data_IF_093385523608
#
_entry.id   IF_093385523608
#
_cell.length_a   1.000
_cell.length_b   1.000
_cell.length_c   1.000
_cell.angle_alpha   90.00
_cell.angle_beta   90.00
_cell.angle_gamma   90.00
#
_symmetry.space_group_name_H-M   'P 1'
#
loop_
_entity.id
_entity.type
_entity.pdbx_description
1 polymer ?
#
# COMPACT_ATOMS: atom_id res chain seq x y z
N UNK A 1 21.01 -13.39 17.09
CA UNK A 1 19.54 -14.62 17.16
C UNK A 1 18.28 -14.44 17.40
N UNK A 2 18.22 -15.38 16.71
CA UNK A 2 16.28 -14.90 16.90
C UNK A 2 15.91 -16.12 17.93
N UNK A 3 14.99 -15.48 19.07
CA UNK A 3 14.04 -16.23 19.94
C UNK A 3 13.03 -16.73 19.06
N UNK A 4 12.25 -17.85 19.27
CA UNK A 4 10.88 -18.15 18.97
C UNK A 4 10.27 -18.30 19.77
N UNK A 5 8.77 -18.00 20.09
CA UNK A 5 7.82 -18.09 21.69
C UNK A 5 7.05 -18.89 21.15
N UNK A 6 7.33 -19.91 19.59
CA UNK A 6 6.02 -20.74 19.04
C UNK A 6 4.93 -20.03 19.68
N UNK A 7 3.46 -20.65 20.24
CA UNK A 7 2.14 -20.05 20.10
C UNK A 7 1.97 -19.38 21.11
N UNK A 8 3.00 -18.08 21.69
CA UNK A 8 2.83 -17.45 23.30
C UNK A 8 3.21 -16.07 22.36
N UNK A 9 2.28 -15.08 22.90
CA UNK A 9 2.43 -14.04 22.91
C UNK A 9 3.34 -13.29 23.83
N UNK A 10 4.43 -12.27 23.73
CA UNK A 10 4.68 -11.73 25.36
C UNK A 10 4.33 -10.15 25.04
N UNK A 11 3.77 -9.53 26.01
CA UNK A 11 4.45 -8.57 26.86
C UNK A 11 5.62 -7.60 26.05
N UNK A 12 6.15 -6.20 26.00
CA UNK A 12 7.10 -5.67 26.15
C UNK A 12 8.20 -6.03 27.16
N UNK A 13 7.60 -5.65 27.99
CA UNK A 13 8.39 -6.01 29.61
C UNK A 13 8.75 -7.06 29.71
N UNK A 14 7.88 -8.13 29.16
CA UNK A 14 8.86 -9.88 28.74
C UNK A 14 9.77 -10.03 28.30
N UNK A 15 9.58 -9.55 27.08
CA UNK A 15 10.38 -9.29 25.94
C UNK A 15 11.75 -8.93 26.53
N UNK A 16 11.43 -8.07 27.18
CA UNK A 16 12.63 -6.82 27.65
C UNK A 16 13.70 -7.76 28.95
N UNK A 17 12.79 -8.84 29.71
CA UNK A 17 13.17 -9.25 30.63
C UNK A 17 14.12 -10.78 30.25
N UNK A 18 13.85 -10.81 28.80
CA UNK A 18 14.05 -12.11 28.13
C UNK A 18 15.49 -11.94 27.71
N UNK A 19 15.49 -10.63 26.89
CA UNK A 19 16.76 -10.20 26.48
C UNK A 19 18.06 -9.63 26.69
N UNK A 20 17.38 -9.10 28.44
CA UNK A 20 18.45 -9.27 29.47
C UNK A 20 18.94 -10.31 30.19
N UNK A 21 18.12 -11.06 30.75
CA UNK A 21 19.01 -12.62 30.33
C UNK A 21 19.45 -13.33 30.01
N UNK A 22 19.24 -13.02 28.56
CA UNK A 22 20.14 -13.78 27.15
C UNK A 22 21.58 -12.91 27.37
N UNK A 23 21.23 -11.89 27.66
CA UNK A 23 22.63 -10.64 27.21
C UNK A 23 23.76 -10.74 28.84
N UNK A 24 23.17 -11.12 29.50
CA UNK A 24 23.51 -10.86 31.09
C UNK A 24 24.33 -12.44 30.77
N UNK A 25 23.89 -13.86 30.63
CA UNK A 25 24.39 -14.89 30.54
C UNK A 25 24.98 -15.77 29.41
N UNK A 26 25.16 -14.72 28.36
CA UNK A 26 26.27 -15.18 27.32
C UNK A 26 26.22 -13.72 26.18
N UNK A 27 27.31 -13.92 25.45
CA UNK A 27 27.65 -13.02 24.45
C UNK A 27 26.24 -12.55 23.22
N UNK A 28 25.13 -13.52 23.22
CA UNK A 28 24.63 -13.63 22.06
C UNK A 28 23.29 -12.20 22.32
N UNK A 29 23.59 -11.67 21.16
CA UNK A 29 23.02 -10.54 21.00
C UNK A 29 21.39 -10.64 19.89
N UNK A 30 20.29 -10.69 20.66
CA UNK A 30 19.15 -10.95 20.38
C UNK A 30 18.61 -9.69 19.02
N UNK A 31 18.32 -10.51 18.28
CA UNK A 31 18.13 -9.78 16.59
C UNK A 31 16.79 -9.39 16.68
N UNK A 32 16.10 -10.03 17.17
CA UNK A 32 14.74 -10.25 16.87
C UNK A 32 13.94 -11.70 17.67
N UNK A 33 12.57 -11.26 18.42
CA UNK A 33 11.96 -12.01 19.02
C UNK A 33 10.53 -12.15 17.92
N UNK A 34 10.20 -13.85 17.44
CA UNK A 34 9.33 -14.07 16.75
C UNK A 34 8.37 -14.85 17.22
N UNK A 35 6.90 -14.91 17.10
CA UNK A 35 6.13 -15.67 17.41
C UNK A 35 4.91 -16.09 16.29
N UNK A 36 4.61 -17.32 16.51
CA UNK A 36 3.12 -17.64 15.54
C UNK A 36 1.78 -17.05 15.34
N UNK A 37 1.34 -16.49 16.45
CA UNK A 37 0.28 -15.77 16.94
C UNK A 37 0.17 -14.61 17.13
N UNK A 38 -1.04 -13.64 16.67
CA UNK A 38 -0.72 -12.18 17.40
C UNK A 38 -2.36 -12.45 17.95
N UNK A 39 -2.99 -11.35 18.55
CA UNK A 39 -4.07 -11.06 19.08
C UNK A 39 -5.36 -10.93 18.32
N UNK A 40 -6.36 -11.51 18.44
CA UNK A 40 -7.59 -11.54 17.91
C UNK A 40 -7.49 -9.50 16.57
N UNK A 41 -7.48 -8.90 17.90
CA UNK A 41 -7.52 -7.39 17.36
C UNK A 41 -6.64 -7.02 16.66
N UNK A 42 -5.59 -7.43 16.53
CA UNK A 42 -4.18 -7.92 15.65
C UNK A 42 -4.67 -8.06 14.62
N UNK A 43 -5.15 -9.58 14.22
CA UNK A 43 -5.68 -10.04 13.07
C UNK A 43 -6.75 -9.42 12.79
N UNK A 44 -7.67 -9.03 13.32
CA UNK A 44 -8.78 -8.26 12.58
C UNK A 44 -8.28 -7.00 11.82
N UNK A 45 -7.46 -6.08 12.83
CA UNK A 45 -6.93 -4.90 11.98
C UNK A 45 -6.05 -5.05 10.41
N UNK A 46 -5.08 -6.41 10.76
CA UNK A 46 -4.59 -6.92 9.36
C UNK A 46 -5.64 -7.55 8.30
N UNK A 47 -6.45 -7.99 8.79
CA UNK A 47 -7.21 -8.47 7.81
C UNK A 47 -8.04 -7.07 7.02
N UNK A 48 -8.40 -6.23 8.10
CA UNK A 48 -8.88 -5.15 7.49
C UNK A 48 -8.18 -4.63 6.50
N UNK A 49 -7.15 -4.21 6.58
CA UNK A 49 -5.65 -3.19 5.57
C UNK A 49 -5.74 -3.87 4.80
N UNK A 50 -5.71 -5.44 4.33
CA UNK A 50 -5.35 -6.62 3.38
C UNK A 50 -6.73 -6.09 2.70
N UNK A 51 -7.55 -5.90 2.85
CA UNK A 51 -8.95 -6.22 2.54
C UNK A 51 -9.00 -5.10 1.06
N UNK A 52 -9.59 -5.77 -0.68
CA UNK A 52 -9.90 -5.22 -1.47
C UNK A 52 -11.21 -4.75 -1.38
N UNK A 53 -11.36 -3.11 -0.92
CA UNK A 53 -13.14 -2.66 -1.56
C UNK A 53 -13.29 -2.57 -2.85
N UNK A 54 -14.63 -3.02 -3.38
CA UNK A 54 -15.00 -2.84 -4.75
C UNK A 54 -15.45 -1.56 -4.61
N UNK A 55 -15.41 -1.22 -5.93
CA UNK A 55 -16.63 0.32 -6.36
C UNK A 55 -17.01 0.25 -7.51
N UNK A 56 -18.01 0.17 -8.18
CA UNK A 56 -18.19 0.03 -9.21
C UNK A 56 -18.99 1.73 -9.61
N UNK A 57 -18.43 2.82 -10.14
CA UNK A 57 -19.39 3.72 -10.68
C UNK A 57 -18.10 5.16 -10.82
N UNK A 58 -18.51 5.93 -11.76
CA UNK A 58 -17.76 7.12 -12.05
C UNK A 58 -18.17 8.22 -11.17
N UNK A 59 -16.91 8.35 -10.63
CA UNK A 59 -16.35 9.62 -9.52
C UNK A 59 -16.12 11.00 -10.19
N UNK A 60 -17.18 11.66 -10.07
CA UNK A 60 -17.54 13.26 -10.21
C UNK A 60 -16.87 14.25 -9.56
N UNK A 61 -17.02 15.55 -10.13
CA UNK A 61 -16.20 16.41 -9.91
C UNK A 61 -16.96 16.90 -8.16
N UNK A 62 -16.32 17.15 -7.59
CA UNK A 62 -16.42 17.88 -5.67
C UNK A 62 -17.05 16.24 -5.71
N UNK A 63 -16.76 15.28 -5.61
CA UNK A 63 -16.90 13.93 -5.39
C UNK A 63 -15.57 13.45 -4.81
N UNK A 64 -15.50 13.77 -2.74
CA UNK A 64 -14.73 12.48 -2.18
C UNK A 64 -15.20 11.08 -1.51
N UNK A 65 -14.03 9.88 -2.02
CA UNK A 65 -14.58 8.87 -1.32
C UNK A 65 -13.16 8.56 -0.81
N UNK A 66 -13.14 7.30 0.22
CA UNK A 66 -12.44 7.13 1.27
C UNK A 66 -12.14 5.74 1.43
N UNK A 67 -11.50 5.25 1.42
CA UNK A 67 -10.93 3.65 2.52
C UNK A 67 -10.23 3.42 2.97
N UNK A 68 -10.61 2.56 4.21
CA UNK A 68 -9.74 2.51 5.23
C UNK A 68 -8.68 1.15 4.90
N UNK A 69 -8.55 0.57 3.61
CA UNK A 69 -7.97 -0.22 3.49
C UNK A 69 -7.51 0.07 1.74
N UNK A 70 -7.32 -1.41 1.00
CA UNK A 70 -7.07 -1.26 -0.64
C UNK A 70 -8.40 -0.88 -1.03
N UNK A 71 -8.47 -0.21 -2.51
CA UNK A 71 -9.52 0.11 -3.25
C UNK A 71 -9.50 -0.16 -4.81
N UNK A 72 -10.61 -1.17 -5.16
CA UNK A 72 -10.77 -1.39 -6.28
C UNK A 72 -11.53 -0.21 -7.22
N UNK A 73 -11.59 0.23 -8.19
CA UNK A 73 -12.36 1.28 -9.12
C UNK A 73 -12.77 0.26 -10.25
N UNK A 74 -14.39 0.02 -10.28
CA UNK A 74 -14.62 -0.33 -11.98
C UNK A 74 -15.00 1.28 -12.38
N UNK A 75 -14.41 1.62 -12.63
CA UNK A 75 -15.04 2.98 -13.26
C UNK A 75 -13.98 4.02 -13.87
N UNK A 76 -13.93 5.38 -13.44
CA UNK A 76 -13.27 6.60 -13.60
C UNK A 76 -13.25 7.56 -13.05
N UNK A 77 -12.10 8.44 -13.12
CA UNK A 77 -12.16 9.37 -11.68
C UNK A 77 -12.27 10.64 -12.80
N UNK A 78 -13.28 11.44 -12.92
CA UNK A 78 -13.06 12.51 -13.35
C UNK A 78 -12.53 13.85 -12.85
N UNK A 79 -11.98 14.96 -13.57
CA UNK A 79 -11.60 16.44 -12.70
C UNK A 79 -12.45 16.73 -11.82
N UNK A 80 -11.35 16.85 -10.96
CA UNK A 80 -12.20 17.47 -9.56
C UNK A 80 -13.04 16.66 -8.61
N UNK A 81 -12.46 15.18 -9.26
CA UNK A 81 -12.75 13.45 -8.21
C UNK A 81 -12.09 13.36 -7.50
N UNK A 82 -12.00 12.67 -6.21
CA UNK A 82 -11.09 12.76 -5.56
C UNK A 82 -11.38 11.43 -4.50
N UNK A 83 -10.17 10.79 -4.45
CA UNK A 83 -10.53 8.91 -4.19
C UNK A 83 -9.22 8.88 -3.24
N UNK A 84 -9.21 8.62 -1.59
CA UNK A 84 -7.98 8.79 -0.50
C UNK A 84 -7.75 7.30 -0.21
N UNK A 85 -7.20 6.66 -0.16
CA UNK A 85 -7.29 5.31 0.48
C UNK A 85 -5.89 4.48 1.27
N UNK A 86 -6.07 4.31 2.33
CA UNK A 86 -5.02 3.99 2.85
C UNK A 86 -3.66 3.02 2.57
N UNK A 87 -4.15 2.30 1.34
CA UNK A 87 -3.23 1.15 1.38
C UNK A 87 -2.88 1.72 -0.22
N UNK A 88 -2.78 0.56 -1.10
CA UNK A 88 -3.31 0.83 -2.62
C UNK A 88 -4.50 0.79 -2.91
N UNK A 89 -4.63 1.78 -4.33
CA UNK A 89 -5.68 2.12 -5.19
C UNK A 89 -5.67 1.35 -6.71
N UNK A 90 -6.96 1.05 -7.14
CA UNK A 90 -6.78 -0.15 -8.49
C UNK A 90 -8.01 0.51 -9.20
N UNK A 91 -7.44 1.44 -10.34
CA UNK A 91 -8.71 2.02 -11.08
C UNK A 91 -8.60 1.67 -12.66
N UNK A 92 -9.93 0.55 -12.64
CA UNK A 92 -9.92 -0.25 -13.72
C UNK A 92 -10.36 1.02 -14.89
N UNK A 93 -9.53 1.57 -15.23
CA UNK A 93 -10.52 3.20 -16.01
C UNK A 93 -9.86 4.05 -16.40
N UNK A 94 -10.11 5.33 -16.39
CA UNK A 94 -9.20 6.47 -16.97
C UNK A 94 -9.57 7.32 -15.14
N UNK A 95 -7.90 8.08 -15.06
CA UNK A 95 -7.63 8.68 -13.71
C UNK A 95 -7.61 10.06 -14.12
N UNK A 96 -8.27 11.24 -14.09
CA UNK A 96 -7.85 12.77 -14.79
C UNK A 96 -8.54 13.31 -13.22
N UNK A 97 -8.79 12.83 -12.45
CA UNK A 97 -8.93 13.18 -10.88
C UNK A 97 -7.90 13.64 -10.25
N UNK A 98 -8.11 13.79 -8.73
CA UNK A 98 -6.87 13.09 -7.95
C UNK A 98 -7.15 12.03 -7.05
N UNK A 99 -5.95 11.03 -6.73
CA UNK A 99 -5.97 9.96 -6.28
C UNK A 99 -4.60 9.88 -5.26
N UNK A 100 -5.34 9.13 -3.88
CA UNK A 100 -4.11 9.31 -2.91
C UNK A 100 -4.20 8.53 -2.44
N UNK A 101 -3.26 7.62 -2.57
CA UNK A 101 -2.63 6.04 -2.00
C UNK A 101 -1.74 6.12 -0.65
N UNK A 102 -1.79 5.23 0.35
CA UNK A 102 -0.85 5.62 1.43
C UNK A 102 -1.51 6.77 2.10
N UNK A 103 -2.44 6.95 2.52
CA UNK A 103 -3.28 8.83 3.16
C UNK A 103 -2.48 8.56 4.46
N UNK A 104 -2.01 7.49 5.08
CA UNK A 104 -1.87 7.32 6.32
C UNK A 104 -0.11 6.99 7.08
N UNK A 105 0.63 7.51 5.11
CA UNK A 105 2.15 7.22 5.18
C UNK A 105 2.40 6.01 4.83
N UNK A 106 1.94 5.39 4.26
CA UNK A 106 2.30 3.91 3.58
C UNK A 106 3.30 4.78 2.56
N UNK A 107 4.49 4.58 2.42
CA UNK A 107 5.14 4.65 1.56
C UNK A 107 5.34 3.84 0.03
N UNK A 108 4.96 2.73 0.14
CA UNK A 108 4.74 1.39 -0.18
C UNK A 108 3.46 1.26 -1.34
N UNK A 109 2.94 2.12 -0.86
CA UNK A 109 1.37 2.12 -1.80
C UNK A 109 1.64 2.38 -3.35
N UNK A 110 0.41 1.92 -3.84
CA UNK A 110 0.38 2.03 -5.66
C UNK A 110 -0.30 2.45 -5.91
N UNK A 111 -0.65 2.94 -7.02
CA UNK A 111 -1.76 3.80 -7.48
C UNK A 111 -1.72 3.09 -8.91
N UNK A 112 -2.53 2.16 -9.48
CA UNK A 112 -2.47 1.59 -10.86
C UNK A 112 -3.61 2.16 -11.27
N UNK A 113 -3.82 2.58 -12.77
CA UNK A 113 -4.79 2.95 -13.48
C UNK A 113 -4.37 3.72 -15.26
N UNK A 114 -5.43 4.16 -15.63
CA UNK A 114 -4.68 4.95 -16.67
C UNK A 114 -4.43 6.19 -16.43
N UNK A 115 -3.83 6.52 -16.76
CA UNK A 115 -3.56 8.39 -16.40
C UNK A 115 -3.63 9.12 -16.96
N UNK A 116 -4.51 10.17 -16.67
CA UNK A 116 -4.32 10.96 -18.36
C UNK A 116 -4.34 12.91 -17.41
N UNK A 117 -4.12 13.42 -18.22
CA UNK A 117 -4.42 15.05 -17.70
C UNK A 117 -5.85 15.60 -17.76
N UNK A 118 -5.85 16.38 -16.32
CA UNK A 118 -4.82 16.35 -15.39
C UNK A 118 -4.77 16.05 -14.08
N UNK A 119 -4.64 14.22 -13.82
CA UNK A 119 -4.72 13.58 -12.89
C UNK A 119 -3.43 14.40 -12.08
N UNK A 120 -4.17 14.17 -10.49
CA UNK A 120 -2.69 14.36 -9.64
C UNK A 120 -3.10 13.10 -8.45
N UNK A 121 -1.33 12.22 -8.66
CA UNK A 121 -1.15 11.15 -8.03
C UNK A 121 -0.66 11.91 -6.47
N UNK A 122 -1.45 11.07 -5.60
CA UNK A 122 -0.64 11.67 -4.32
C UNK A 122 -0.31 9.79 -3.96
N UNK A 123 1.19 9.81 -2.97
CA UNK A 123 1.61 8.66 -2.46
C UNK A 123 2.08 9.05 -1.40
N UNK A 124 1.49 8.42 -0.30
CA UNK A 124 1.82 8.89 1.12
C UNK A 124 1.92 10.71 1.42
N UNK A 125 3.41 11.05 1.30
CA UNK A 125 3.34 12.71 1.08
C UNK A 125 3.61 13.34 -0.05
N UNK A 126 4.37 12.26 -0.86
CA UNK A 126 4.08 13.08 -2.38
C UNK A 126 3.22 13.23 -3.28
N UNK A 127 3.82 14.17 -4.12
CA UNK A 127 2.49 14.30 -5.31
C UNK A 127 3.02 14.77 -6.35
N UNK A 128 2.32 14.24 -7.53
CA UNK A 128 2.94 14.83 -8.93
C UNK A 128 1.59 14.67 -9.78
N UNK A 129 1.56 15.83 -10.22
CA UNK A 129 -0.06 15.92 -11.76
C UNK A 129 0.83 15.94 -12.75
N UNK A 130 0.29 14.87 -13.63
CA UNK A 130 0.43 14.79 -15.42
C UNK A 130 0.29 15.80 -15.94
N UNK A 131 1.22 15.81 -16.62
CA UNK A 131 0.79 17.11 -17.79
C UNK A 131 0.54 16.80 -18.61
N UNK A 132 0.17 17.56 -19.82
CA UNK A 132 -0.21 17.24 -21.25
C UNK A 132 0.37 16.26 -22.22
N UNK A 133 1.98 16.41 -22.03
CA UNK A 133 2.74 16.14 -22.86
C UNK A 133 2.33 14.81 -22.39
N UNK A 134 3.25 14.06 -21.37
CA UNK A 134 3.29 13.14 -20.49
C UNK A 134 2.16 11.88 -20.93
N UNK A 135 1.09 12.85 -20.83
CA UNK A 135 -0.07 11.98 -20.76
C UNK A 135 -0.49 11.59 -22.18
N UNK A 136 -0.04 12.15 -23.51
CA UNK A 136 -0.22 11.37 -24.39
C UNK A 136 0.80 10.46 -24.73
N UNK A 137 1.83 9.66 -24.23
CA UNK A 137 2.36 8.94 -24.00
C UNK A 137 2.16 7.52 -23.24
N UNK A 138 1.47 7.93 -22.10
CA UNK A 138 0.47 6.95 -21.09
C UNK A 138 -1.11 7.01 -20.66
N UNK A 139 -1.74 7.49 -21.72
CA UNK A 139 -3.10 7.78 -21.50
C UNK A 139 -3.51 6.30 -21.83
N UNK A 140 -3.50 6.08 -22.58
CA UNK A 140 -3.79 5.13 -23.62
C UNK A 140 -3.43 3.25 -22.98
N UNK A 141 -2.28 3.75 -22.04
CA UNK A 141 -2.04 2.02 -21.47
C UNK A 141 -2.40 2.18 -19.94
N UNK A 142 -2.32 1.41 -19.37
CA UNK A 142 -2.43 0.67 -17.84
C UNK A 142 -1.44 0.68 -17.12
N UNK A 143 -1.18 1.78 -16.45
CA UNK A 143 0.36 2.27 -15.70
C UNK A 143 0.21 1.43 -14.20
N UNK A 144 0.95 1.57 -13.81
CA UNK A 144 1.40 1.67 -12.41
C UNK A 144 2.36 3.04 -11.91
N UNK A 145 1.68 3.66 -10.64
CA UNK A 145 2.88 4.84 -10.21
C UNK A 145 3.15 4.73 -8.72
N UNK A 146 4.35 4.41 -8.33
CA UNK A 146 5.46 3.93 -6.92
C UNK A 146 5.98 5.31 -6.68
N UNK A 147 6.68 5.23 -5.58
CA UNK A 147 7.53 5.97 -4.90
C UNK A 147 9.02 5.00 -5.19
N UNK A 148 9.79 6.05 -5.78
CA UNK A 148 11.32 5.75 -6.06
C UNK A 148 12.19 5.61 -5.22
N UNK A 149 13.47 5.21 -5.12
CA UNK A 149 14.26 5.51 -4.06
C UNK A 149 14.68 7.09 -3.23
N UNK A 150 14.10 8.14 -3.85
CA UNK A 150 13.98 9.75 -3.50
C UNK A 150 12.82 9.94 -3.24
N UNK A 151 11.81 9.26 -2.88
CA UNK A 151 10.60 9.20 -3.19
C UNK A 151 9.72 10.07 -3.98
N UNK A 152 10.46 10.43 -5.16
CA UNK A 152 9.61 10.71 -6.28
C UNK A 152 8.38 9.65 -7.03
N UNK A 153 6.90 10.44 -7.59
CA UNK A 153 6.43 9.29 -8.00
C UNK A 153 6.92 9.07 -9.20
N UNK A 154 7.17 7.54 -9.53
CA UNK A 154 7.41 7.04 -11.04
C UNK A 154 6.38 6.49 -11.35
N UNK A 155 6.54 6.42 -12.77
CA UNK A 155 5.04 5.86 -13.80
C UNK A 155 5.64 4.75 -14.94
N UNK A 156 5.49 3.67 -14.25
CA UNK A 156 5.97 2.67 -15.59
C UNK A 156 5.05 2.05 -16.04
N UNK A 157 5.08 1.52 -17.50
CA UNK A 157 3.66 0.39 -17.68
C UNK A 157 3.62 -0.88 -16.78
N UNK A 158 2.45 -1.16 -16.65
CA UNK A 158 1.81 -2.06 -15.55
C UNK A 158 2.91 -3.67 -16.16
N UNK A 159 2.47 -4.07 -17.58
CA UNK A 159 3.50 -5.31 -18.45
C UNK A 159 5.23 -5.13 -17.49
N UNK A 160 5.64 -3.81 -17.39
CA UNK A 160 6.86 -3.44 -16.92
C UNK A 160 6.93 -4.03 -15.73
N UNK A 161 6.37 -3.91 -14.94
CA UNK A 161 6.44 -3.82 -13.63
C UNK A 161 6.40 -5.12 -12.87
N UNK A 162 4.89 -6.12 -13.58
CA UNK A 162 4.44 -6.91 -13.15
C UNK A 162 5.23 -8.21 -12.83
N UNK A 163 6.40 -8.02 -13.99
CA UNK A 163 7.79 -9.02 -13.77
C UNK A 163 8.54 -9.32 -12.89
N UNK A 164 8.92 -7.89 -12.02
CA UNK A 164 9.60 -7.39 -10.86
C UNK A 164 9.06 -7.11 -9.28
N UNK A 165 8.21 -7.20 -9.32
CA UNK A 165 8.00 -6.61 -8.27
C UNK A 165 6.15 -7.07 -7.48
N UNK A 166 6.06 -7.99 -6.49
CA UNK A 166 4.46 -8.19 -6.16
C UNK A 166 4.17 -6.75 -5.15
N UNK A 167 3.01 -6.51 -5.41
CA UNK A 167 2.61 -5.33 -5.16
C UNK A 167 1.52 -6.11 -3.46
N UNK A 168 1.36 -7.01 -3.32
CA UNK A 168 0.59 -8.07 -1.80
C UNK A 168 1.40 -8.39 -1.11
N UNK A 169 1.58 -8.79 -0.33
CA UNK A 169 2.39 -9.73 0.57
C UNK A 169 1.95 -10.67 -0.20
N UNK A 170 3.15 -12.10 -0.66
CA UNK A 170 2.82 -13.30 -1.03
C UNK A 170 1.91 -13.92 -0.05
N UNK A 171 0.70 -15.09 -0.66
CA UNK A 171 0.01 -15.77 0.07
C UNK A 171 1.11 -16.99 0.41
N UNK A 172 1.56 -16.73 1.92
CA UNK A 172 1.86 -17.87 2.32
C UNK A 172 0.96 -19.03 2.59
N UNK A 173 0.30 -19.80 1.63
CA UNK A 173 -0.37 -20.50 2.25
C UNK A 173 -1.75 -20.78 1.87
N UNK A 174 -2.17 -21.38 1.02
CA UNK A 174 -3.80 -21.55 0.79
C UNK A 174 -4.41 -22.57 -0.17
N UNK A 175 -4.27 -23.83 -0.12
CA UNK A 175 -4.36 -25.28 -0.10
C UNK A 175 -3.33 -26.11 -1.70
#
# INVERSE_FOLDING_TARGET
MTVETGYRILSKEFQEKIIRVIHDKSDLIVSKIRTNVMTNNAAEKWKHEDEVLPLSRLIRSGQLVESGAHMLIVGEINPGGHVEVVEHAFVMGQVKGTIHAGKNGNMKAVIIGCFQYPAQLRIASSVRTIDKEEALTIATRLSIAYLDKENNITIEALDQYADTKSIFAAEKGGR
#
